data_IF_787052505273
#
_entry.id   IF_787052505273
#
_cell.length_a   1.000
_cell.length_b   1.000
_cell.length_c   1.000
_cell.angle_alpha   90.00
_cell.angle_beta   90.00
_cell.angle_gamma   90.00
#
_symmetry.space_group_name_H-M   'P 1'
#
loop_
_entity.id
_entity.type
_entity.pdbx_description
1 polymer ?
#
# COMPACT_ATOMS: atom_id res chain seq x y z
N UNK A 1 -5.98 -8.20 4.56
CA UNK A 1 -6.79 -8.25 5.93
C UNK A 1 -7.49 -7.21 5.66
N UNK A 2 -7.37 -5.59 6.21
CA UNK A 2 -8.87 -5.11 6.28
C UNK A 2 -9.07 -4.79 5.18
N UNK A 3 -8.31 -4.29 4.09
CA UNK A 3 -8.98 -3.96 2.54
C UNK A 3 -9.65 -5.33 2.50
N UNK A 4 -9.37 -6.54 2.31
CA UNK A 4 -10.75 -7.58 2.33
C UNK A 4 -11.97 -7.68 2.46
N UNK A 5 -11.42 -7.31 4.05
CA UNK A 5 -13.39 -7.26 5.14
C UNK A 5 -13.57 -5.79 4.42
N UNK A 6 -13.36 -4.52 4.04
CA UNK A 6 -13.50 -3.28 3.12
C UNK A 6 -14.37 -3.93 1.80
N UNK A 7 -13.66 -4.75 1.04
CA UNK A 7 -14.14 -4.74 0.05
C UNK A 7 -15.58 -6.00 -0.14
N UNK A 8 -15.65 -6.88 0.79
CA UNK A 8 -16.33 -7.84 1.21
C UNK A 8 -17.52 -6.91 2.01
N UNK A 9 -17.60 -6.07 2.85
CA UNK A 9 -18.86 -5.01 3.63
C UNK A 9 -19.22 -4.43 2.77
N UNK A 10 -18.36 -3.22 2.04
CA UNK A 10 -18.53 -2.33 1.78
C UNK A 10 -18.56 -1.82 0.32
N UNK A 11 -19.41 -1.87 -0.47
CA UNK A 11 -19.62 -1.83 -2.03
C UNK A 11 -19.23 -0.37 -2.78
N UNK A 12 -19.31 0.72 -1.83
CA UNK A 12 -18.74 2.14 -1.98
C UNK A 12 -17.31 1.76 -2.12
N UNK A 13 -16.11 0.99 -1.51
CA UNK A 13 -15.26 1.27 -2.12
C UNK A 13 -14.68 0.50 -3.15
N UNK A 14 -15.47 -0.21 -3.82
CA UNK A 14 -15.38 -0.85 -5.44
C UNK A 14 -15.96 0.40 -6.32
N UNK A 15 -16.45 0.87 -5.63
CA UNK A 15 -17.33 2.20 -6.80
C UNK A 15 -16.33 3.43 -6.54
N UNK A 16 -16.52 4.25 -5.40
CA UNK A 16 -15.90 5.04 -5.05
C UNK A 16 -14.53 5.22 -5.03
N UNK A 17 -13.66 4.01 -4.80
CA UNK A 17 -11.94 3.82 -4.28
C UNK A 17 -11.70 4.42 -3.39
N UNK A 18 -9.98 4.68 -2.55
CA UNK A 18 -9.80 4.42 -1.40
C UNK A 18 -8.43 6.09 -1.91
N UNK A 19 -8.87 6.56 -0.76
CA UNK A 19 -7.53 7.79 -0.04
C UNK A 19 -7.47 7.49 0.85
N UNK A 20 -5.79 7.49 0.72
CA UNK A 20 -4.91 6.76 2.17
C UNK A 20 -4.29 7.94 2.94
N UNK A 21 -4.44 8.23 3.74
CA UNK A 21 -3.36 9.50 4.72
C UNK A 21 -2.48 8.46 5.38
N UNK A 22 -0.93 8.46 5.39
CA UNK A 22 0.18 7.87 6.17
C UNK A 22 0.79 8.92 6.88
N UNK A 23 1.13 8.61 8.29
CA UNK A 23 1.89 9.63 9.04
C UNK A 23 3.26 8.85 9.16
N UNK A 24 4.18 9.26 8.65
CA UNK A 24 5.43 8.67 8.95
C UNK A 24 6.55 9.49 10.31
N UNK A 25 5.62 10.14 10.78
CA UNK A 25 6.59 10.46 12.40
C UNK A 25 7.06 9.21 12.95
N UNK A 26 8.06 9.10 13.18
CA UNK A 26 8.67 8.37 14.15
C UNK A 26 9.70 6.83 13.02
N UNK A 27 9.35 7.55 11.72
CA UNK A 27 9.51 6.33 11.00
C UNK A 27 11.36 6.47 11.49
N UNK A 28 12.07 5.42 11.53
CA UNK A 28 13.39 4.87 12.37
C UNK A 28 14.49 4.30 10.78
N UNK A 29 15.79 4.31 11.07
CA UNK A 29 16.65 3.85 9.96
C UNK A 29 16.06 2.11 9.65
N UNK A 30 16.20 1.24 10.99
CA UNK A 30 15.10 -0.09 10.97
C UNK A 30 14.09 -0.23 10.27
N UNK A 31 13.42 0.89 10.14
CA UNK A 31 11.46 0.60 9.26
C UNK A 31 12.19 0.99 8.02
N UNK A 32 13.37 2.14 7.89
CA UNK A 32 13.66 2.09 6.19
C UNK A 32 14.48 0.87 5.77
N UNK A 33 14.89 0.02 6.39
CA UNK A 33 16.40 -0.82 6.37
C UNK A 33 15.08 -2.22 5.54
N UNK A 34 13.97 -1.79 6.26
CA UNK A 34 12.90 -3.43 5.95
C UNK A 34 12.67 -3.12 4.22
N UNK A 35 12.77 -1.89 3.76
CA UNK A 35 12.00 -1.42 2.44
C UNK A 35 12.93 -1.51 1.01
N UNK A 36 13.22 -3.27 1.70
CA UNK A 36 13.92 -3.62 0.41
C UNK A 36 13.26 -3.46 -1.09
N UNK A 37 14.28 -3.42 -2.72
CA UNK A 37 13.68 -3.49 -3.48
C UNK A 37 13.01 -4.47 -4.21
N UNK A 38 12.57 -6.04 -4.07
CA UNK A 38 11.97 -6.43 -4.28
C UNK A 38 10.58 -6.47 -3.29
N UNK A 39 10.37 -6.11 -2.30
CA UNK A 39 9.46 -5.62 -1.65
C UNK A 39 8.26 -4.46 -1.99
N UNK A 40 9.34 -3.65 -2.55
CA UNK A 40 8.88 -2.42 -2.85
C UNK A 40 8.05 -2.75 -4.13
N UNK A 41 8.74 -3.80 -5.07
CA UNK A 41 8.29 -3.60 -6.63
C UNK A 41 6.61 -4.73 -6.25
N UNK A 42 6.83 -5.35 -5.42
CA UNK A 42 5.27 -6.80 -4.90
C UNK A 42 4.29 -5.16 -4.43
N UNK A 43 4.72 -4.69 -3.22
CA UNK A 43 3.65 -3.59 -2.80
C UNK A 43 3.15 -2.43 -4.54
N UNK A 44 4.28 -2.27 -5.25
CA UNK A 44 3.62 -1.70 -6.27
C UNK A 44 2.53 -2.63 -7.21
N UNK A 45 2.86 -3.79 -7.48
CA UNK A 45 2.00 -4.49 -8.38
C UNK A 45 0.76 -4.97 -7.87
N UNK A 46 0.52 -4.64 -6.22
CA UNK A 46 -0.35 -5.21 -5.68
C UNK A 46 -1.60 -3.75 -5.87
N UNK A 47 -0.75 -2.48 -5.43
CA UNK A 47 -1.60 -0.95 -5.97
C UNK A 47 -2.04 -0.88 -7.32
N UNK A 48 -1.10 -1.68 -8.90
CA UNK A 48 -1.63 -1.25 -9.67
C UNK A 48 -2.84 -2.25 -10.02
N UNK A 49 -2.37 -3.26 -10.10
CA UNK A 49 -2.91 -4.95 -10.55
C UNK A 49 -3.80 -5.90 -10.16
N UNK A 50 -3.36 -5.77 -9.00
CA UNK A 50 -3.34 -7.78 -7.65
C UNK A 50 -4.86 -6.71 -6.94
N UNK A 51 -5.02 -5.69 -6.55
CA UNK A 51 -6.10 -5.01 -5.87
C UNK A 51 -7.30 -5.09 -6.19
N UNK A 52 -8.11 -5.52 -6.47
CA UNK A 52 -9.40 -4.74 -7.31
C UNK A 52 -10.05 -3.26 -6.36
N UNK A 53 -9.67 -2.60 -5.77
CA UNK A 53 -9.56 -1.32 -5.43
C UNK A 53 -8.99 0.03 -6.39
N UNK A 54 -9.54 0.65 -5.93
CA UNK A 54 -8.98 2.26 -6.58
C UNK A 54 -8.60 2.99 -5.83
N UNK A 55 -7.24 3.14 -5.76
CA UNK A 55 -6.43 4.09 -4.96
C UNK A 55 -6.59 5.56 -5.81
N UNK A 56 -7.52 6.06 -4.96
CA UNK A 56 -7.64 7.79 -5.47
C UNK A 56 -6.38 8.82 -5.30
N UNK A 57 -5.94 8.85 -4.03
CA UNK A 57 -4.84 9.14 -3.44
C UNK A 57 -4.15 8.52 -2.38
N UNK A 58 -2.85 8.54 -1.90
CA UNK A 58 -2.10 8.33 -1.41
C UNK A 58 -0.98 9.35 -0.58
N UNK A 59 -1.53 10.28 0.20
CA UNK A 59 -0.78 11.21 1.08
C UNK A 59 -0.03 10.47 2.04
N UNK A 60 1.44 11.07 2.39
CA UNK A 60 2.23 10.67 3.33
C UNK A 60 3.08 11.71 4.33
N UNK A 61 2.82 12.37 5.13
CA UNK A 61 3.45 13.22 5.75
C UNK A 61 4.09 13.15 6.70
N UNK A 62 4.68 14.06 7.22
CA UNK A 62 5.92 13.83 8.08
C UNK A 62 7.08 12.96 7.59
N UNK A 63 7.62 12.87 6.58
CA UNK A 63 8.02 12.06 5.75
C UNK A 63 9.69 12.76 6.35
N UNK A 64 10.39 11.39 7.32
CA UNK A 64 12.00 11.97 7.72
C UNK A 64 13.01 11.89 6.57
N UNK A 65 13.98 12.52 6.32
CA UNK A 65 14.91 12.89 5.23
C UNK A 65 15.59 11.57 5.11
N UNK A 66 16.03 10.64 6.01
CA UNK A 66 16.61 9.33 5.63
C UNK A 66 15.41 8.24 5.08
N UNK A 67 14.26 8.69 4.70
CA UNK A 67 13.02 8.07 4.17
C UNK A 67 13.21 8.55 2.26
N UNK A 68 13.31 9.83 2.41
CA UNK A 68 13.66 10.08 0.87
C UNK A 68 14.53 9.20 -0.31
N UNK A 69 15.56 8.82 -0.04
CA UNK A 69 16.18 7.68 -1.29
C UNK A 69 15.25 6.90 -1.36
N UNK A 70 14.62 6.15 -0.48
CA UNK A 70 13.71 4.93 -0.47
C UNK A 70 12.54 5.51 -1.44
N UNK A 71 11.94 6.63 -0.80
CA UNK A 71 10.36 7.17 -1.73
C UNK A 71 10.84 7.52 -3.38
N UNK A 72 12.24 8.27 -3.08
CA UNK A 72 12.69 8.27 -4.92
C UNK A 72 12.56 7.20 -5.37
N UNK A 73 12.96 5.78 -5.07
CA UNK A 73 12.96 4.12 -5.42
C UNK A 73 11.76 4.42 -5.49
N UNK A 74 11.02 4.40 -4.94
CA UNK A 74 9.49 3.74 -5.04
C UNK A 74 8.67 4.82 -6.38
N UNK A 75 8.68 5.72 -6.50
CA UNK A 75 8.32 6.50 -7.77
C UNK A 75 9.06 6.48 -9.08
N UNK A 76 10.10 5.66 -8.78
CA UNK A 76 10.51 5.33 -10.32
C UNK A 76 9.97 3.82 -10.64
N UNK A 77 9.50 3.23 -10.14
CA UNK A 77 8.81 1.86 -9.65
C UNK A 77 7.54 2.43 -10.26
N UNK A 78 6.83 3.46 -9.35
CA UNK A 78 5.38 3.69 -10.24
C UNK A 78 4.89 4.02 -11.61
N UNK A 79 4.28 3.61 -11.94
CA UNK A 79 3.52 4.19 -13.54
C UNK A 79 2.82 5.38 -13.25
N UNK A 80 3.14 6.49 -14.18
CA UNK A 80 3.01 7.85 -14.21
C UNK A 80 1.52 7.77 -13.43
N UNK A 81 0.40 7.35 -14.05
CA UNK A 81 -1.03 7.37 -13.13
C UNK A 81 -0.93 6.85 -11.77
N UNK A 82 0.02 6.36 -11.36
CA UNK A 82 0.06 6.39 -9.61
C UNK A 82 1.24 7.41 -9.03
N UNK A 83 2.27 7.92 -9.90
CA UNK A 83 3.23 8.91 -9.48
C UNK A 83 2.11 9.77 -9.36
N UNK A 84 1.24 10.32 -10.40
CA UNK A 84 0.29 11.57 -9.64
C UNK A 84 -0.72 11.29 -8.85
N UNK A 85 -0.71 10.00 -7.67
CA UNK A 85 -1.71 9.80 -6.90
C UNK A 85 -0.67 10.04 -5.82
N UNK A 86 0.22 9.61 -5.64
CA UNK A 86 1.36 10.02 -4.48
C UNK A 86 1.67 11.50 -4.29
N UNK A 87 1.58 11.71 -3.09
CA UNK A 87 1.62 13.05 -2.83
C UNK A 87 2.42 13.21 -1.10
N UNK A 88 3.34 13.25 -1.10
CA UNK A 88 4.57 13.30 -0.52
C UNK A 88 5.02 14.55 0.34
N UNK A 89 4.98 14.90 1.61
CA UNK A 89 5.51 15.90 2.67
C UNK A 89 6.39 15.64 3.32
N UNK A 90 7.55 16.29 3.75
CA UNK A 90 8.53 16.13 4.66
C UNK A 90 7.82 16.85 5.95
N UNK A 91 7.12 17.44 5.85
CA UNK A 91 5.88 17.85 6.97
C UNK A 91 4.20 17.44 7.23
N UNK A 92 3.61 18.44 7.84
CA UNK A 92 2.34 17.73 8.49
C UNK A 92 1.29 17.36 7.26
N UNK A 93 1.94 18.20 5.89
CA UNK A 93 0.83 18.57 4.67
C UNK A 93 0.01 19.84 4.76
N UNK A 94 0.24 20.43 5.83
CA UNK A 94 -0.69 21.82 5.73
C UNK A 94 -1.91 21.57 5.49
N UNK A 95 -2.44 22.84 4.31
CA UNK A 95 -3.79 22.46 3.97
C UNK A 95 -3.35 21.74 2.74
N UNK A 96 -2.45 21.43 1.99
CA UNK A 96 -2.59 20.77 0.61
C UNK A 96 -3.28 19.04 1.32
N UNK A 97 -3.30 18.34 2.53
CA UNK A 97 -4.04 17.33 2.24
C UNK A 97 -5.30 17.63 2.27
N UNK A 98 -6.09 18.75 2.63
CA UNK A 98 -7.72 18.67 2.47
C UNK A 98 -8.21 19.25 0.96
N UNK A 99 -7.38 19.00 -0.67
CA UNK A 99 -7.95 19.07 -1.46
C UNK A 99 -8.08 17.40 -2.00
N UNK A 100 -7.40 16.60 -1.06
CA UNK A 100 -7.58 15.00 -0.82
C UNK A 100 -8.65 14.47 -0.26
N UNK A 101 -8.59 15.42 0.88
CA UNK A 101 -9.86 14.91 2.38
C UNK A 101 -10.50 15.65 2.88
N UNK A 102 -11.83 15.67 3.21
CA UNK A 102 -12.38 16.51 3.64
C UNK A 102 -12.20 16.99 5.01
N UNK A 103 -12.40 18.00 5.84
CA UNK A 103 -12.06 18.62 6.90
C UNK A 103 -12.79 17.83 8.12
N UNK A 104 -13.80 17.28 8.10
CA UNK A 104 -14.82 17.26 8.93
C UNK A 104 -14.72 15.32 9.23
N UNK A 105 -13.76 14.48 8.09
CA UNK A 105 -13.47 13.53 8.39
C UNK A 105 -11.86 13.07 9.25
N UNK A 106 -11.02 14.37 8.90
CA UNK A 106 -9.45 14.37 8.99
C UNK A 106 -9.57 14.44 10.78
N UNK A 107 -8.84 13.42 11.36
CA UNK A 107 -8.93 14.11 12.90
C UNK A 107 -7.85 15.18 13.30
N UNK A 108 -8.32 15.39 15.08
CA UNK A 108 -7.81 17.13 15.17
C UNK A 108 -6.62 17.15 14.61
N UNK A 109 -5.59 15.84 15.18
CA UNK A 109 -4.36 15.99 15.09
C UNK A 109 -3.63 16.47 13.76
N UNK A 110 -4.64 16.08 12.52
CA UNK A 110 -4.19 16.43 11.30
C UNK A 110 -4.87 17.89 10.90
N UNK A 111 -5.39 18.45 11.75
CA UNK A 111 -5.78 19.88 11.50
C UNK A 111 -6.99 19.74 10.85
N UNK A 112 -7.87 18.79 10.74
CA UNK A 112 -9.37 18.19 10.47
C UNK A 112 -10.36 18.85 11.81
N UNK A 113 -11.63 19.00 11.47
CA UNK A 113 -13.05 19.15 12.28
C UNK A 113 -13.60 17.58 12.91
N UNK A 114 -12.77 16.46 12.54
CA UNK A 114 -13.19 15.27 12.90
C UNK A 114 -12.56 14.53 13.94
N UNK A 115 -12.70 13.74 14.63
CA UNK A 115 -12.84 13.26 15.97
C UNK A 115 -10.97 12.81 16.19
N UNK A 116 -10.48 13.50 17.55
CA UNK A 116 -8.76 13.33 17.85
C UNK A 116 -8.72 12.20 17.88
N UNK A 117 -7.44 11.81 17.47
CA UNK A 117 -6.82 10.39 17.42
C UNK A 117 -7.19 9.75 18.73
N UNK A 118 -6.95 10.35 20.03
CA UNK A 118 -7.14 9.57 21.31
C UNK A 118 -9.16 9.10 21.18
N UNK A 119 -9.87 9.96 20.39
CA UNK A 119 -11.22 9.35 20.43
C UNK A 119 -11.48 8.24 19.53
N UNK A 120 -10.90 8.46 18.41
CA UNK A 120 -10.74 7.25 17.37
C UNK A 120 -9.55 6.16 18.03
N UNK A 121 -9.03 6.50 19.10
CA UNK A 121 -8.35 5.17 19.47
C UNK A 121 -9.32 3.69 20.12
N UNK A 122 -10.52 3.95 20.38
CA UNK A 122 -11.24 3.17 20.60
C UNK A 122 -11.62 2.65 18.96
N UNK A 123 -11.59 2.97 18.06
CA UNK A 123 -11.63 2.69 16.80
C UNK A 123 -10.77 1.56 16.45
N UNK A 124 -9.28 1.97 17.16
CA UNK A 124 -8.24 0.60 16.96
C UNK A 124 -8.53 -0.46 17.32
N UNK A 125 -9.42 -0.48 18.65
CA UNK A 125 -9.60 -2.10 19.53
C UNK A 125 -10.73 -2.24 18.45
N UNK A 126 -11.90 -1.79 17.60
CA UNK A 126 -12.89 -1.92 16.96
C UNK A 126 -12.61 -2.44 15.91
N UNK A 127 -11.46 -1.94 15.32
CA UNK A 127 -10.83 -2.62 13.62
C UNK A 127 -10.13 -3.84 14.23
N UNK A 128 -9.03 -3.97 15.44
CA UNK A 128 -8.61 -5.03 15.68
C UNK A 128 -9.45 -5.93 15.90
N UNK A 129 -10.63 -5.93 16.76
CA UNK A 129 -11.45 -6.85 16.68
C UNK A 129 -12.62 -7.63 16.05
N UNK A 130 -12.84 -6.62 14.76
CA UNK A 130 -12.96 -6.99 13.60
C UNK A 130 -12.21 -7.59 12.58
N UNK A 131 -10.68 -7.46 12.61
CA UNK A 131 -9.92 -8.05 12.17
C UNK A 131 -9.70 -9.25 12.52
N UNK A 132 -9.86 -9.77 13.94
CA UNK A 132 -10.13 -10.88 14.81
C UNK A 132 -11.33 -11.52 14.49
N UNK A 133 -12.15 -11.49 14.50
CA UNK A 133 -13.50 -11.72 13.98
C UNK A 133 -13.86 -12.58 12.41
N UNK A 134 -13.18 -12.14 11.91
CA UNK A 134 -12.66 -12.61 10.51
C UNK A 134 -11.51 -13.54 10.63
N UNK A 135 -10.73 -14.06 11.63
CA UNK A 135 -10.17 -15.53 11.37
C UNK A 135 -10.49 -16.44 10.83
N UNK A 136 -11.50 -17.24 11.32
CA UNK A 136 -12.10 -18.35 10.09
C UNK A 136 -12.20 -17.88 8.57
N UNK A 137 -12.43 -16.77 8.44
CA UNK A 137 -12.77 -16.04 7.26
C UNK A 137 -11.82 -16.36 6.27
N UNK A 138 -10.52 -15.80 7.03
CA UNK A 138 -9.40 -15.75 6.59
C UNK A 138 -8.41 -17.18 6.27
N UNK A 139 -8.75 -18.03 7.12
CA UNK A 139 -8.02 -19.33 7.45
C UNK A 139 -8.90 -20.05 5.87
N UNK A 140 -10.02 -19.69 6.04
CA UNK A 140 -10.84 -21.11 4.47
C UNK A 140 -10.54 -20.39 3.38
N UNK A 141 -10.58 -18.14 3.19
CA UNK A 141 -9.46 -17.66 2.05
C UNK A 141 -8.70 -18.65 1.55
N UNK A 142 -7.81 -19.23 2.04
CA UNK A 142 -6.66 -20.09 1.66
C UNK A 142 -7.54 -21.02 0.56
N UNK A 143 -8.37 -22.06 0.94
CA UNK A 143 -8.21 -22.86 -0.22
C UNK A 143 -9.06 -22.22 -1.48
N UNK A 144 -9.05 -20.80 -1.51
CA UNK A 144 -9.49 -20.31 -2.93
C UNK A 144 -8.53 -19.54 -3.76
N UNK A 145 -7.55 -20.34 -3.79
CA UNK A 145 -6.11 -19.97 -4.49
C UNK A 145 -6.30 -20.61 -6.17
N UNK A 146 -5.10 -20.00 -7.00
CA UNK A 146 -4.70 -20.48 -8.24
C UNK A 146 -4.13 -21.79 -8.29
N UNK A 147 -4.79 -23.06 -9.19
CA UNK A 147 -3.96 -23.88 -8.84
C UNK A 147 -2.21 -23.48 -9.57
N UNK A 148 -1.35 -23.32 -9.30
CA UNK A 148 -0.09 -23.49 -9.26
C UNK A 148 0.21 -24.44 -10.47
N UNK A 149 -0.02 -25.57 -10.00
CA UNK A 149 0.93 -26.69 -10.90
C UNK A 149 0.47 -26.41 -12.26
N UNK A 150 -0.54 -25.42 -12.85
CA UNK A 150 -0.89 -25.47 -14.36
C UNK A 150 -0.21 -23.91 -15.03
N UNK A 151 0.14 -23.26 -13.81
CA UNK A 151 1.22 -22.25 -14.46
C UNK A 151 1.91 -22.10 -15.12
N UNK A 152 1.52 -21.97 -16.52
CA UNK A 152 2.14 -21.69 -17.31
C UNK A 152 4.32 -21.31 -16.80
N UNK A 153 5.01 -22.46 -17.88
CA UNK A 153 6.67 -21.92 -16.82
C UNK A 153 7.22 -20.55 -17.71
N UNK A 154 6.80 -20.21 -18.21
CA UNK A 154 7.41 -19.21 -19.11
C UNK A 154 6.61 -17.78 -18.68
N UNK A 155 6.57 -17.26 -17.67
CA UNK A 155 5.74 -16.01 -16.81
C UNK A 155 6.66 -14.56 -16.98
N UNK A 156 6.30 -13.77 -17.58
CA UNK A 156 6.53 -12.89 -17.88
C UNK A 156 6.77 -12.02 -16.64
N UNK A 157 5.95 -11.98 -15.54
CA UNK A 157 5.82 -11.71 -14.26
C UNK A 157 7.16 -12.34 -13.23
N UNK A 158 7.41 -13.49 -13.65
CA UNK A 158 8.34 -14.10 -12.74
C UNK A 158 9.83 -13.43 -13.30
N UNK A 159 9.87 -13.29 -14.55
CA UNK A 159 11.57 -12.16 -14.68
C UNK A 159 11.25 -11.25 -14.16
N UNK A 160 10.40 -10.46 -14.49
CA UNK A 160 10.25 -9.15 -13.94
C UNK A 160 10.15 -8.86 -12.35
N UNK A 161 9.52 -9.78 -11.29
CA UNK A 161 9.49 -9.73 -10.34
C UNK A 161 10.97 -9.71 -9.61
N UNK A 162 11.75 -11.09 -9.86
CA UNK A 162 12.78 -11.86 -8.83
C UNK A 162 14.09 -11.73 -9.95
N UNK A 163 13.95 -10.66 -10.72
CA UNK A 163 15.45 -9.75 -11.63
C UNK A 163 16.46 -11.18 -11.97
N UNK A 164 15.93 -12.50 -11.53
CA UNK A 164 17.20 -12.98 -12.15
C UNK A 164 16.88 -13.76 -13.78
N UNK A 165 17.24 -12.56 -14.49
CA UNK A 165 17.19 -12.56 -15.90
C UNK A 165 18.58 -11.96 -16.11
N UNK A 166 19.62 -12.45 -15.81
CA UNK A 166 20.97 -12.15 -16.03
C UNK A 166 20.96 -12.55 -17.31
N UNK A 167 21.52 -11.74 -18.70
CA UNK A 167 21.92 -11.77 -19.96
C UNK A 167 23.04 -12.38 -19.96
N UNK A 168 23.22 -13.66 -19.64
CA UNK A 168 24.01 -15.08 -19.68
C UNK A 168 23.41 -15.65 -20.90
N UNK A 169 23.93 -15.16 -22.23
CA UNK A 169 23.75 -16.07 -23.56
C UNK A 169 24.46 -17.37 -22.71
N UNK A 170 23.66 -18.46 -22.95
CA UNK A 170 24.41 -19.62 -23.36
C UNK A 170 25.28 -19.83 -24.09
N UNK A 171 26.44 -19.80 -23.61
CA UNK A 171 27.64 -20.47 -24.49
C UNK A 171 27.69 -21.82 -24.82
N UNK A 172 27.13 -21.87 -25.58
CA UNK A 172 27.02 -23.63 -26.16
C UNK A 172 28.84 -23.51 -26.55
N UNK A 173 29.38 -24.46 -25.60
CA UNK A 173 30.80 -24.97 -26.03
C UNK A 173 30.34 -26.17 -26.49
N UNK A 174 31.09 -25.97 -27.55
CA UNK A 174 31.14 -27.50 -29.06
C UNK A 174 32.22 -28.61 -28.39
#
# INVERSE_FOLDING_TARGET
>A
MLCDILLEECDNITICGVSMLLDFKGVTFTHVAQCTLPLMKKAVMCLEGSYPIRTKAICIINVPSLAIPVYRLLQALLSKKLTERFHVYENDGGDDIYKYFPKDVLPLEYKGDGKSMSELSGMYTEWKGKIESYEDWFINDQQYCSDETIRPKESKLQNELFGVSGSFRKLAID
#
